data_IF_296923288625
#
_entry.id   IF_296923288625
#
_cell.length_a   1.000
_cell.length_b   1.000
_cell.length_c   1.000
_cell.angle_alpha   90.00
_cell.angle_beta   90.00
_cell.angle_gamma   90.00
#
_symmetry.space_group_name_H-M   'P 1'
#
loop_
_entity.id
_entity.type
_entity.pdbx_description
1 polymer ?
#
# COMPACT_ATOMS: atom_id res chain seq x y z
N UNK A 1 26.08 -18.74 -3.46
CA UNK A 1 26.07 -18.44 -4.83
C UNK A 1 24.41 -18.34 -4.67
N UNK A 2 24.14 -17.04 -4.22
CA UNK A 2 22.20 -16.63 -4.54
C UNK A 2 21.86 -16.73 -5.99
N UNK A 3 21.41 -17.78 -6.38
CA UNK A 3 20.51 -17.64 -8.00
C UNK A 3 19.64 -16.16 -8.21
N UNK A 4 20.25 -15.86 -9.44
CA UNK A 4 19.39 -14.26 -9.62
C UNK A 4 17.86 -14.83 -10.30
N UNK A 5 17.34 -13.65 -9.55
CA UNK A 5 15.53 -14.27 -9.80
C UNK A 5 15.53 -14.31 -11.70
N UNK A 6 14.54 -15.08 -11.95
CA UNK A 6 13.81 -15.33 -13.27
C UNK A 6 13.87 -13.80 -13.32
N UNK A 7 13.88 -12.81 -14.85
CA UNK A 7 13.36 -11.68 -15.19
C UNK A 7 12.27 -11.70 -16.32
N UNK A 8 10.96 -11.42 -15.58
CA UNK A 8 9.49 -11.64 -15.61
C UNK A 8 8.74 -12.08 -14.34
N UNK A 9 8.25 -10.67 -13.85
CA UNK A 9 7.43 -10.76 -12.34
C UNK A 9 6.00 -11.53 -12.59
N UNK A 10 5.95 -12.84 -12.54
CA UNK A 10 4.53 -13.49 -12.22
C UNK A 10 4.50 -13.10 -11.02
N UNK A 11 5.04 -12.40 -9.84
CA UNK A 11 4.68 -12.50 -8.69
C UNK A 11 3.55 -11.35 -8.13
N UNK A 12 3.86 -10.56 -8.82
CA UNK A 12 3.12 -9.30 -8.70
C UNK A 12 1.21 -9.24 -8.72
N UNK A 13 0.87 -10.87 -9.84
CA UNK A 13 -0.36 -10.45 -9.98
C UNK A 13 -0.86 -11.44 -8.53
N UNK A 14 -0.32 -12.47 -8.05
CA UNK A 14 -0.48 -13.27 -7.11
C UNK A 14 -0.94 -12.37 -5.69
N UNK A 15 0.53 -11.44 -5.67
CA UNK A 15 0.50 -11.10 -4.09
C UNK A 15 -0.83 -9.58 -4.34
N UNK A 16 -1.05 -9.14 -5.08
CA UNK A 16 -1.94 -8.37 -4.96
C UNK A 16 -3.65 -8.24 -5.20
N UNK A 17 -3.53 -10.22 -5.80
CA UNK A 17 -5.35 -10.47 -5.64
C UNK A 17 -6.10 -10.00 -6.20
N UNK A 18 -5.13 -9.07 -7.67
CA UNK A 18 -5.88 -8.27 -8.73
C UNK A 18 -7.27 -8.74 -9.02
N UNK A 19 -7.22 -10.06 -9.76
CA UNK A 19 -7.92 -10.91 -9.61
C UNK A 19 -9.64 -11.16 -9.48
N UNK A 20 -9.70 -11.40 -8.01
CA UNK A 20 -10.44 -11.87 -7.47
C UNK A 20 -10.77 -10.03 -6.86
N UNK A 21 -9.87 -9.43 -6.42
CA UNK A 21 -10.23 -8.23 -5.77
C UNK A 21 -11.07 -7.39 -6.99
N UNK A 22 -10.70 -7.43 -8.90
CA UNK A 22 -11.71 -7.37 -10.07
C UNK A 22 -12.91 -7.67 -9.93
N UNK A 23 -13.52 -8.90 -9.64
CA UNK A 23 -14.14 -9.80 -9.74
C UNK A 23 -15.12 -9.26 -8.45
N UNK A 24 -14.67 -9.16 -7.43
CA UNK A 24 -15.16 -8.38 -6.35
C UNK A 24 -16.10 -6.41 -6.44
N UNK A 25 -15.19 -5.98 -7.59
CA UNK A 25 -15.73 -4.75 -7.77
C UNK A 25 -16.65 -4.78 -8.93
N UNK A 26 -16.63 -5.58 -9.53
CA UNK A 26 -17.72 -5.88 -10.26
C UNK A 26 -18.87 -6.23 -9.42
N UNK A 27 -19.08 -7.09 -8.83
CA UNK A 27 -20.28 -8.00 -7.67
C UNK A 27 -20.53 -6.88 -6.97
N UNK A 28 -20.00 -5.93 -5.93
CA UNK A 28 -20.30 -4.65 -5.41
C UNK A 28 -21.11 -3.68 -6.19
N UNK A 29 -20.32 -3.10 -7.49
CA UNK A 29 -21.21 -2.39 -8.31
C UNK A 29 -22.26 -3.14 -8.49
N UNK A 30 -22.75 -4.23 -8.73
CA UNK A 30 -24.00 -4.54 -9.41
C UNK A 30 -24.93 -4.42 -8.29
N UNK A 31 -24.50 -4.86 -6.81
CA UNK A 31 -24.95 -4.85 -5.89
C UNK A 31 -25.59 -3.40 -5.82
N UNK A 32 -24.79 -2.28 -5.80
CA UNK A 32 -25.30 -0.81 -5.51
C UNK A 32 -26.01 -0.80 -6.56
N UNK A 33 -25.68 -1.20 -7.64
CA UNK A 33 -26.94 -0.21 -8.58
C UNK A 33 -28.54 -0.77 -8.31
N UNK A 34 -29.06 -1.56 -7.05
CA UNK A 34 -29.94 -2.49 -7.04
C UNK A 34 -30.61 -1.01 -6.42
N UNK A 35 -32.11 -0.47 -6.27
CA UNK A 35 -32.42 0.74 -6.15
C UNK A 35 -32.74 0.71 -4.31
N UNK A 36 -33.20 -0.80 -3.91
CA UNK A 36 -33.53 -0.92 -2.57
C UNK A 36 -32.22 -1.24 -1.67
N UNK A 37 -31.14 -0.72 -2.15
CA UNK A 37 -29.65 -1.04 -1.56
C UNK A 37 -29.48 0.06 -0.73
N UNK A 38 -30.09 1.59 -1.02
CA UNK A 38 -30.14 2.71 -0.10
C UNK A 38 -30.70 2.66 0.80
N UNK A 39 -31.82 1.74 0.93
CA UNK A 39 -32.45 1.65 1.94
C UNK A 39 -32.15 1.03 3.46
N UNK A 40 -30.68 0.84 3.46
CA UNK A 40 -30.41 0.43 4.75
C UNK A 40 -28.43 1.01 4.80
N UNK A 41 -28.53 1.89 5.27
CA UNK A 41 -27.68 2.46 5.62
C UNK A 41 -26.38 2.11 6.09
N UNK A 42 -26.73 1.21 6.66
CA UNK A 42 -25.25 0.40 7.48
C UNK A 42 -25.04 -0.40 6.52
N UNK A 43 -25.52 -1.81 5.93
CA UNK A 43 -24.85 -2.18 4.94
C UNK A 43 -24.73 -1.81 3.77
N UNK A 44 -25.08 -0.35 3.52
CA UNK A 44 -25.01 0.07 2.08
C UNK A 44 -23.56 0.82 2.43
N UNK A 45 -23.08 1.49 3.44
CA UNK A 45 -21.42 1.73 4.02
C UNK A 45 -20.72 0.63 3.73
N UNK A 46 -21.13 -0.38 4.51
CA UNK A 46 -19.84 -1.24 4.81
C UNK A 46 -19.64 -1.65 3.13
N UNK A 47 -20.19 -1.98 1.83
CA UNK A 47 -20.57 -2.15 0.55
C UNK A 47 -19.63 -0.90 0.07
N UNK A 48 -20.10 -0.11 0.00
CA UNK A 48 -19.04 1.12 -0.34
C UNK A 48 -17.52 1.29 0.36
N UNK A 49 -17.47 0.86 1.61
CA UNK A 49 -15.90 0.79 1.61
C UNK A 49 -14.96 -0.05 1.64
N UNK A 50 -16.05 -1.89 0.96
CA UNK A 50 -15.17 -2.55 0.62
C UNK A 50 -14.83 -2.83 -0.57
N UNK A 51 -15.74 -1.78 -1.88
CA UNK A 51 -15.68 -1.59 -2.91
C UNK A 51 -14.55 -0.46 -3.28
N UNK A 52 -14.51 0.66 -2.08
CA UNK A 52 -13.47 1.49 -1.92
C UNK A 52 -11.83 1.07 -1.60
N UNK A 53 -12.15 0.00 -0.99
CA UNK A 53 -11.00 -0.94 -0.74
C UNK A 53 -10.26 -1.73 -1.96
N UNK A 54 -10.98 -2.71 -2.60
CA UNK A 54 -10.87 -3.35 -3.78
C UNK A 54 -10.03 -2.27 -4.86
N UNK A 55 -10.70 -1.43 -5.31
CA UNK A 55 -10.64 -0.11 -6.03
C UNK A 55 -9.08 0.22 -5.74
N UNK A 56 -8.73 0.80 -4.55
CA UNK A 56 -8.09 1.29 -4.32
C UNK A 56 -6.65 0.46 -4.81
N UNK A 57 -6.20 -1.03 -4.98
CA UNK A 57 -5.45 -1.71 -5.31
C UNK A 57 -5.39 -2.62 -7.07
N UNK A 58 -6.99 -2.12 -7.70
CA UNK A 58 -7.40 -2.61 -8.74
C UNK A 58 -6.82 -1.69 -9.48
N UNK A 59 -7.57 -0.28 -9.76
CA UNK A 59 -7.16 0.87 -10.65
C UNK A 59 -6.15 1.33 -10.39
N UNK A 60 -5.00 1.70 -9.42
CA UNK A 60 -3.79 2.07 -9.82
C UNK A 60 -3.09 0.32 -10.27
N UNK A 61 -2.98 -0.29 -10.27
CA UNK A 61 -2.30 -1.78 -10.62
C UNK A 61 -2.59 -1.49 -12.50
N UNK A 62 -3.64 -1.51 -12.96
CA UNK A 62 -4.02 -1.25 -14.12
C UNK A 62 -3.11 -0.44 -14.90
N UNK A 63 -3.24 1.16 -14.21
CA UNK A 63 -2.65 2.20 -14.72
C UNK A 63 -1.01 2.22 -14.91
N UNK A 64 -0.49 1.31 -13.38
CA UNK A 64 1.04 1.13 -13.58
C UNK A 64 1.52 -0.12 -14.93
N UNK A 65 0.38 -0.78 -14.84
CA UNK A 65 0.08 -1.86 -16.37
C UNK A 65 0.25 -0.99 -17.66
N UNK A 66 -0.43 0.22 -17.62
CA UNK A 66 -0.44 0.69 -18.85
C UNK A 66 0.52 1.57 -18.91
N UNK A 67 1.03 2.16 -17.56
CA UNK A 67 2.16 2.90 -18.06
C UNK A 67 3.63 2.35 -17.82
N UNK A 68 3.98 0.85 -17.44
CA UNK A 68 4.53 -0.24 -18.54
C UNK A 68 4.61 -0.41 -19.67
N UNK A 69 3.87 -0.57 -20.01
CA UNK A 69 3.53 -0.90 -21.85
C UNK A 69 3.74 0.60 -22.97
N UNK A 70 3.42 1.44 -21.91
CA UNK A 70 4.00 2.70 -22.64
C UNK A 70 5.93 2.84 -22.35
N UNK A 71 6.16 2.20 -21.31
CA UNK A 71 7.39 2.67 -20.99
C UNK A 71 8.64 1.73 -22.07
N UNK A 72 7.67 0.46 -22.24
CA UNK A 72 8.44 -0.54 -23.41
C UNK A 72 8.27 0.04 -24.50
N UNK A 73 7.27 0.56 -24.98
CA UNK A 73 7.44 1.18 -26.40
C UNK A 73 8.35 2.30 -26.44
N UNK A 74 8.36 3.48 -25.22
CA UNK A 74 9.56 4.39 -25.33
C UNK A 74 11.14 3.81 -25.34
N UNK A 75 11.36 2.80 -25.20
CA UNK A 75 12.55 2.26 -24.82
C UNK A 75 13.01 1.23 -25.81
N UNK A 76 11.71 0.64 -26.30
CA UNK A 76 12.09 0.43 -28.11
C UNK A 76 12.65 1.37 -29.19
N UNK A 77 11.87 2.62 -28.89
CA UNK A 77 12.31 3.68 -29.45
C UNK A 77 13.48 4.39 -29.76
N UNK A 78 14.04 4.59 -28.28
CA UNK A 78 15.27 5.19 -27.68
C UNK A 78 16.33 4.05 -28.42
N UNK A 79 16.05 2.77 -28.24
CA UNK A 79 16.89 1.73 -28.67
C UNK A 79 17.15 2.21 -30.35
N UNK A 80 16.05 2.18 -31.07
CA UNK A 80 15.93 2.45 -32.25
C UNK A 80 17.21 3.70 -32.84
N UNK A 81 16.76 4.54 -31.93
CA UNK A 81 17.63 5.90 -32.07
C UNK A 81 19.29 5.92 -31.72
N UNK A 82 19.00 4.86 -30.94
CA UNK A 82 20.49 4.81 -30.34
C UNK A 82 21.09 5.68 -28.81
N UNK A 83 22.51 5.64 -28.53
CA UNK A 83 22.45 5.97 -27.41
C UNK A 83 22.65 7.42 -26.97
N UNK A 84 22.93 8.25 -28.01
CA UNK A 84 22.60 9.78 -28.01
C UNK A 84 21.19 10.03 -27.68
N UNK A 85 19.94 9.33 -28.12
CA UNK A 85 18.49 9.57 -27.88
C UNK A 85 18.26 10.86 -26.96
N UNK A 86 17.51 11.57 -26.69
CA UNK A 86 17.36 12.23 -25.72
C UNK A 86 16.00 11.41 -24.68
N UNK A 87 15.15 10.19 -25.43
CA UNK A 87 14.23 9.75 -24.61
C UNK A 87 14.79 8.54 -23.66
N UNK A 88 15.89 8.53 -23.60
CA UNK A 88 16.95 7.52 -22.85
C UNK A 88 16.80 8.03 -21.35
N UNK A 89 16.90 10.05 -21.04
CA UNK A 89 16.71 10.14 -20.36
C UNK A 89 15.32 10.28 -19.78
N UNK A 90 14.06 10.51 -20.96
CA UNK A 90 12.68 10.45 -20.59
C UNK A 90 12.20 8.77 -19.82
N UNK A 91 12.88 7.67 -20.66
CA UNK A 91 12.80 6.29 -20.27
C UNK A 91 13.16 6.13 -18.96
N UNK A 92 14.51 6.92 -18.21
CA UNK A 92 14.92 6.55 -16.67
C UNK A 92 13.79 7.12 -16.03
N UNK A 93 13.63 8.65 -15.67
CA UNK A 93 12.62 9.00 -15.56
C UNK A 93 11.37 8.31 -15.00
N UNK A 94 10.90 7.77 -16.64
CA UNK A 94 9.67 6.97 -16.17
C UNK A 94 9.61 6.04 -15.40
N UNK A 95 10.75 5.38 -15.48
CA UNK A 95 11.03 3.99 -14.98
C UNK A 95 10.92 4.20 -13.26
N UNK A 96 11.66 5.12 -12.87
CA UNK A 96 12.07 5.62 -11.87
C UNK A 96 10.25 5.67 -10.87
N UNK A 97 9.60 6.98 -12.19
CA UNK A 97 7.84 7.03 -11.44
C UNK A 97 7.46 5.32 -11.23
N UNK A 98 7.38 5.09 -12.33
CA UNK A 98 6.81 3.16 -12.32
C UNK A 98 6.95 2.59 -11.12
N UNK A 99 8.11 2.55 -10.28
CA UNK A 99 9.15 1.84 -9.42
C UNK A 99 8.64 2.81 -8.27
N UNK A 100 8.44 4.10 -7.94
CA UNK A 100 8.05 4.78 -6.31
C UNK A 100 5.98 4.27 -7.09
N UNK A 101 5.75 4.32 -7.95
CA UNK A 101 3.98 3.77 -7.72
C UNK A 101 3.59 2.43 -7.60
N UNK A 102 5.12 1.64 -8.03
CA UNK A 102 4.19 0.01 -7.44
C UNK A 102 4.90 0.09 -6.06
N UNK A 103 6.13 0.70 -5.53
CA UNK A 103 6.03 0.14 -4.06
C UNK A 103 5.26 1.02 -3.43
N UNK A 104 4.00 2.10 -3.61
CA UNK A 104 2.94 2.51 -3.31
C UNK A 104 1.91 1.53 -3.37
N UNK A 105 1.57 1.20 -4.04
CA UNK A 105 0.95 -0.04 -4.86
C UNK A 105 0.90 -1.44 -3.56
N UNK A 106 2.21 -1.60 -3.26
CA UNK A 106 3.01 -2.45 -2.54
C UNK A 106 2.05 -2.25 -0.80
N UNK A 107 2.65 -1.52 -0.67
CA UNK A 107 2.05 -0.44 0.65
C UNK A 107 0.38 -0.51 1.09
N UNK A 108 -0.05 -0.21 -0.02
CA UNK A 108 -1.53 -0.06 0.08
C UNK A 108 -2.35 -1.82 0.20
N UNK A 109 -1.50 -2.30 -0.57
CA UNK A 109 -1.67 -4.01 -0.97
C UNK A 109 -2.23 -4.63 0.45
N UNK A 110 -0.91 -4.26 1.34
CA UNK A 110 -0.96 -4.90 2.93
C UNK A 110 -1.99 -4.56 3.95
N UNK A 111 -2.35 -2.75 3.35
CA UNK A 111 -3.42 -1.95 4.38
C UNK A 111 -4.48 -2.01 3.59
N UNK A 112 -5.60 -3.09 3.52
CA UNK A 112 -6.08 -3.15 3.42
C UNK A 112 -7.80 -3.61 4.03
N UNK A 113 -6.85 -3.91 5.02
CA UNK A 113 -8.26 -4.04 5.90
C UNK A 113 -8.98 -3.10 7.07
N UNK A 114 -10.43 -3.74 7.38
CA UNK A 114 -11.40 -2.57 7.92
C UNK A 114 -10.80 -1.47 8.32
N UNK A 115 -9.83 -1.98 9.49
CA UNK A 115 -9.19 -1.05 10.72
C UNK A 115 -7.97 -0.28 9.96
N UNK A 116 -7.45 -0.58 9.12
CA UNK A 116 -5.64 0.10 8.80
C UNK A 116 -5.82 1.77 8.65
N UNK A 117 -6.98 2.30 8.21
CA UNK A 117 -7.14 3.37 8.41
C UNK A 117 -7.44 4.23 9.67
N UNK A 118 -7.49 3.74 10.36
CA UNK A 118 -7.63 4.09 11.51
C UNK A 118 -6.98 4.56 12.63
N UNK A 119 -6.72 5.63 13.44
CA UNK A 119 -5.55 5.49 14.52
C UNK A 119 -5.20 4.73 15.70
N UNK A 120 -4.21 4.22 15.58
CA UNK A 120 -3.72 2.84 16.58
C UNK A 120 -3.81 3.69 17.93
N UNK A 121 -3.89 2.51 18.72
CA UNK A 121 -3.39 2.70 20.16
C UNK A 121 -2.31 1.65 20.31
N UNK A 122 -1.46 2.18 20.75
CA UNK A 122 -0.19 1.03 21.25
C UNK A 122 0.12 1.01 22.85
N UNK A 123 -0.08 0.28 23.66
CA UNK A 123 0.22 -0.11 24.81
C UNK A 123 1.35 -0.55 25.06
N UNK A 124 2.50 -0.22 25.69
CA UNK A 124 3.43 -0.79 25.84
C UNK A 124 3.33 -1.14 27.95
N UNK A 125 3.73 -2.52 28.08
CA UNK A 125 3.47 -3.04 29.33
C UNK A 125 5.29 -3.22 29.28
N UNK A 126 5.64 -3.35 30.78
CA UNK A 126 6.98 -4.10 31.43
C UNK A 126 6.75 -5.42 31.93
N UNK A 127 7.71 -6.14 30.93
CA UNK A 127 7.29 -7.67 31.21
C UNK A 127 7.87 -7.87 32.60
N UNK A 128 8.30 -9.04 32.96
CA UNK A 128 8.22 -9.77 34.07
C UNK A 128 10.00 -9.48 33.95
N UNK A 129 10.63 -8.60 35.45
CA UNK A 129 11.73 -7.86 35.52
C UNK A 129 12.46 -7.30 35.82
N UNK A 130 11.28 -6.53 36.78
CA UNK A 130 11.52 -5.54 37.45
C UNK A 130 12.02 -4.09 36.39
N UNK A 131 13.16 -3.59 37.35
CA UNK A 131 13.44 -2.21 37.08
C UNK A 131 14.05 -2.51 35.14
N UNK A 132 15.30 -3.37 34.92
CA UNK A 132 15.68 -3.83 33.47
C UNK A 132 14.22 -4.04 32.64
N UNK A 133 13.34 -4.46 33.17
CA UNK A 133 11.80 -4.42 31.90
C UNK A 133 11.35 -3.13 31.23
N UNK A 134 11.38 -2.29 32.88
CA UNK A 134 10.47 -0.86 33.29
C UNK A 134 11.80 -0.42 31.87
N UNK A 135 12.88 -0.30 32.05
CA UNK A 135 14.38 0.67 31.20
C UNK A 135 13.72 0.48 29.37
N UNK A 136 13.82 -1.08 29.48
CA UNK A 136 13.71 -1.03 28.25
C UNK A 136 12.28 -1.08 27.54
N UNK A 137 10.99 -0.86 28.32
CA UNK A 137 9.69 -0.41 27.40
C UNK A 137 9.70 1.13 27.64
N UNK A 138 10.46 1.87 28.50
CA UNK A 138 10.93 3.42 27.65
C UNK A 138 11.86 3.05 26.67
N UNK A 139 12.85 2.36 26.66
CA UNK A 139 13.44 2.77 24.93
C UNK A 139 12.49 2.44 23.96
N UNK A 140 11.46 1.61 23.93
CA UNK A 140 10.76 0.52 22.98
C UNK A 140 9.85 2.14 22.77
N UNK A 141 9.37 3.50 24.07
CA UNK A 141 8.65 4.04 23.87
C UNK A 141 9.31 5.47 22.98
N UNK A 142 10.41 5.29 23.78
CA UNK A 142 11.38 6.75 22.45
C UNK A 142 11.38 6.45 21.34
N UNK A 143 11.49 5.47 21.03
CA UNK A 143 11.74 4.51 19.69
C UNK A 143 10.41 4.53 18.63
N UNK A 144 9.51 4.52 19.32
CA UNK A 144 8.07 4.32 18.83
C UNK A 144 7.75 6.28 17.77
N UNK A 145 7.75 7.02 19.74
CA UNK A 145 7.61 8.29 19.69
C UNK A 145 8.58 9.17 18.22
N UNK A 146 10.30 8.76 18.21
CA UNK A 146 10.64 9.30 16.86
C UNK A 146 10.18 8.58 15.89
N UNK A 147 9.98 7.68 15.65
CA UNK A 147 9.41 6.81 14.35
C UNK A 147 7.82 7.75 13.70
N UNK A 148 7.37 7.90 15.11
CA UNK A 148 5.84 8.44 14.63
C UNK A 148 5.85 9.90 14.58
N UNK A 149 7.16 10.73 14.76
CA UNK A 149 7.54 12.01 15.04
C UNK A 149 8.36 11.91 13.08
N UNK A 150 8.54 11.30 12.44
CA UNK A 150 9.58 11.10 11.62
C UNK A 150 8.45 10.63 10.57
N UNK A 151 7.41 10.17 10.67
CA UNK A 151 6.58 9.63 9.61
C UNK A 151 5.29 11.09 9.65
N UNK A 152 5.17 11.84 10.44
CA UNK A 152 4.52 13.10 10.31
C UNK A 152 2.69 12.75 11.36
N UNK A 153 3.23 11.59 11.99
CA UNK A 153 1.89 11.07 12.63
C UNK A 153 1.84 12.15 14.13
N UNK A 154 0.29 12.50 14.17
CA UNK A 154 0.27 13.26 15.30
C UNK A 154 0.16 12.19 16.74
N UNK A 155 0.77 11.90 17.53
CA UNK A 155 1.01 10.93 19.00
C UNK A 155 -0.10 12.14 20.22
N UNK A 156 -0.80 11.18 20.89
CA UNK A 156 -1.20 11.87 21.89
C UNK A 156 -0.88 10.56 23.03
N UNK A 157 -0.65 11.27 24.33
CA UNK A 157 -0.04 10.32 25.39
C UNK A 157 -1.98 10.15 25.86
N UNK A 158 -2.36 8.78 26.05
CA UNK A 158 -3.50 8.61 26.61
C UNK A 158 -3.59 8.52 28.25
N UNK A 159 -2.50 7.45 28.66
CA UNK A 159 -1.96 6.72 29.74
C UNK A 159 -0.72 6.86 30.07
N UNK A 160 -0.08 7.03 31.53
CA UNK A 160 1.58 6.98 31.74
C UNK A 160 1.64 6.82 32.72
N UNK A 161 2.08 5.56 33.24
CA UNK A 161 1.97 5.33 34.87
C UNK A 161 3.20 5.85 34.85
N UNK A 162 3.86 6.61 35.52
CA UNK A 162 5.23 7.31 36.36
C UNK A 162 5.31 6.43 37.92
N UNK A 163 6.17 5.86 37.72
CA UNK A 163 6.74 4.86 38.81
C UNK A 163 6.19 5.71 40.29
#
# INVERSE_FOLDING_TARGET
>A
MRAKPPIGSSISGGFFEVSSKSERVAELTATMSNPDFWNNKETAQATVAELSACKNVVEPFHKIAGDVENFEVLAELAEEEGVESDMIAEAESESSRIEEALDKLELVSFLGNEFDKNNAIISLHAGSGGTESCDWANMLYRMYMRWSERRGFNVKILDLQKD
#
